data_IF_797015259085
#
_entry.id   IF_797015259085
#
_cell.length_a   1.000
_cell.length_b   1.000
_cell.length_c   1.000
_cell.angle_alpha   90.00
_cell.angle_beta   90.00
_cell.angle_gamma   90.00
#
_symmetry.space_group_name_H-M   'P 1'
#
loop_
_entity.id
_entity.type
_entity.pdbx_description
1 polymer ?
#
# COMPACT_ATOMS: atom_id res chain seq x y z
N UNK A 1 -64.65 43.65 -18.71
CA UNK A 1 -63.30 44.06 -19.78
C UNK A 1 -62.05 44.01 -18.42
N UNK A 2 -62.03 44.28 -17.65
CA UNK A 2 -61.25 44.39 -16.58
C UNK A 2 -60.68 43.00 -16.39
N UNK A 3 -61.50 42.13 -16.08
CA UNK A 3 -61.30 40.59 -15.04
C UNK A 3 -60.46 39.97 -16.69
N UNK A 4 -60.76 40.38 -17.75
CA UNK A 4 -59.78 39.50 -18.66
C UNK A 4 -58.30 39.88 -18.89
N UNK A 5 -57.75 41.64 -19.00
CA UNK A 5 -56.56 41.81 -18.60
C UNK A 5 -55.80 40.88 -17.78
N UNK A 6 -56.54 41.04 -16.46
CA UNK A 6 -55.71 40.35 -15.19
C UNK A 6 -55.39 38.99 -15.63
N UNK A 7 -56.55 38.00 -15.82
CA UNK A 7 -56.44 36.81 -16.23
C UNK A 7 -55.02 36.38 -16.94
N UNK A 8 -54.75 37.19 -18.06
CA UNK A 8 -53.90 37.57 -19.31
C UNK A 8 -52.83 37.71 -18.48
N UNK A 9 -52.77 38.57 -17.68
CA UNK A 9 -51.15 39.17 -16.97
C UNK A 9 -50.64 38.52 -16.12
N UNK A 10 -51.97 37.26 -15.37
CA UNK A 10 -51.39 36.12 -14.18
C UNK A 10 -50.88 34.89 -15.49
N UNK A 11 -51.28 34.64 -16.64
CA UNK A 11 -50.63 33.66 -17.18
C UNK A 11 -49.16 34.20 -17.76
N UNK A 12 -49.43 35.31 -18.10
CA UNK A 12 -47.61 35.63 -18.77
C UNK A 12 -46.96 35.59 -17.70
N UNK A 13 -47.10 36.25 -16.32
CA UNK A 13 -46.36 35.91 -15.62
C UNK A 13 -46.09 34.50 -14.74
N UNK A 14 -46.52 33.29 -14.85
CA UNK A 14 -46.57 32.23 -14.55
C UNK A 14 -45.77 31.49 -15.84
N UNK A 15 -45.74 31.74 -17.13
CA UNK A 15 -44.93 31.46 -18.16
C UNK A 15 -44.08 32.15 -17.99
N UNK A 16 -43.97 32.80 -17.52
CA UNK A 16 -42.32 33.55 -17.39
C UNK A 16 -41.71 32.71 -15.91
N UNK A 17 -42.12 32.67 -15.03
CA UNK A 17 -41.70 31.80 -13.88
C UNK A 17 -41.11 30.33 -14.46
N UNK A 18 -42.11 29.56 -15.43
CA UNK A 18 -41.59 28.28 -15.33
C UNK A 18 -40.58 28.24 -16.19
N UNK A 19 -40.20 29.10 -17.09
CA UNK A 19 -38.95 29.54 -18.28
C UNK A 19 -37.57 29.87 -17.55
N UNK A 20 -37.69 30.12 -16.26
CA UNK A 20 -36.49 30.38 -15.08
C UNK A 20 -36.30 29.09 -14.53
N UNK A 21 -36.67 28.13 -14.59
CA UNK A 21 -36.17 26.66 -13.73
C UNK A 21 -34.99 26.01 -14.25
N UNK A 22 -34.56 25.78 -15.58
CA UNK A 22 -33.48 25.15 -16.01
C UNK A 22 -32.36 25.85 -16.15
N UNK A 23 -32.31 27.20 -15.36
CA UNK A 23 -30.97 27.84 -15.25
C UNK A 23 -30.62 27.90 -14.23
N UNK A 24 -31.28 27.42 -12.97
CA UNK A 24 -30.62 27.11 -11.35
C UNK A 24 -30.21 25.76 -11.14
N UNK A 25 -29.89 24.67 -12.26
CA UNK A 25 -29.65 23.70 -12.34
C UNK A 25 -27.95 23.31 -12.85
N UNK A 26 -27.53 24.14 -14.17
CA UNK A 26 -26.32 23.90 -15.05
C UNK A 26 -25.56 23.98 -14.98
N UNK A 27 -24.93 24.33 -13.69
CA UNK A 27 -23.63 23.92 -12.94
C UNK A 27 -23.86 23.57 -11.55
N UNK A 28 -24.50 22.51 -10.87
CA UNK A 28 -24.85 21.71 -9.92
C UNK A 28 -23.80 20.48 -9.61
N UNK A 29 -23.37 19.83 -10.75
CA UNK A 29 -22.26 19.10 -10.60
C UNK A 29 -20.77 19.74 -10.78
N UNK A 30 -21.33 20.77 -11.51
CA UNK A 30 -19.47 21.34 -11.40
C UNK A 30 -19.50 21.73 -9.93
N UNK A 31 -20.05 22.14 -9.07
CA UNK A 31 -19.98 22.71 -7.77
C UNK A 31 -19.90 21.82 -6.84
N UNK A 32 -20.17 20.39 -7.39
CA UNK A 32 -19.89 19.53 -6.40
C UNK A 32 -18.58 18.32 -6.80
N UNK A 33 -17.84 19.26 -7.70
CA UNK A 33 -16.77 18.18 -8.10
C UNK A 33 -15.94 19.18 -7.23
N UNK A 34 -15.45 18.47 -5.95
CA UNK A 34 -14.38 19.25 -5.19
C UNK A 34 -12.87 18.98 -6.40
N UNK A 35 -12.09 20.33 -6.12
CA UNK A 35 -11.19 20.40 -7.12
C UNK A 35 -10.20 20.38 -6.23
N UNK A 36 -10.20 19.72 -4.88
CA UNK A 36 -9.34 19.04 -3.96
C UNK A 36 -9.14 17.76 -4.05
N UNK A 37 -10.07 17.76 -4.40
CA UNK A 37 -9.90 15.27 -4.23
C UNK A 37 -9.91 14.78 -5.72
N UNK A 38 -9.11 14.59 -5.92
CA UNK A 38 -8.92 14.18 -7.62
C UNK A 38 -9.54 13.31 -7.81
N UNK A 39 -10.14 12.81 -9.11
CA UNK A 39 -11.22 11.79 -9.35
C UNK A 39 -10.55 10.68 -9.85
N UNK A 40 -9.11 11.14 -10.59
CA UNK A 40 -8.17 10.35 -11.37
C UNK A 40 -6.90 10.67 -10.59
N UNK A 41 -5.88 9.61 -10.15
CA UNK A 41 -4.64 10.02 -9.56
C UNK A 41 -3.63 9.38 -10.28
N UNK A 42 -2.82 9.81 -10.74
CA UNK A 42 -1.56 9.11 -12.22
C UNK A 42 -0.87 7.74 -10.77
N UNK A 43 -0.57 7.40 -11.67
CA UNK A 43 -0.13 5.94 -10.97
C UNK A 43 1.36 6.29 -10.02
N UNK A 44 2.14 7.04 -10.78
CA UNK A 44 3.49 7.39 -10.07
C UNK A 44 3.53 7.61 -9.05
N UNK A 45 2.14 8.93 -8.85
CA UNK A 45 1.74 9.69 -7.79
C UNK A 45 1.61 8.83 -6.37
N UNK A 46 0.45 8.03 -6.63
CA UNK A 46 -0.04 7.07 -6.30
C UNK A 46 0.93 6.03 -5.41
N UNK A 47 1.83 5.65 -6.49
CA UNK A 47 3.38 4.92 -5.85
C UNK A 47 3.85 5.60 -4.58
N UNK A 48 3.90 6.73 -4.98
CA UNK A 48 4.65 7.83 -4.38
C UNK A 48 4.07 7.96 -2.58
N UNK A 49 2.65 7.88 -3.08
CA UNK A 49 2.49 8.11 -1.77
C UNK A 49 1.94 6.85 -0.50
N UNK A 50 2.10 5.84 -1.58
CA UNK A 50 2.27 4.17 -1.12
C UNK A 50 3.21 3.87 -0.94
N UNK A 51 4.84 4.50 -1.38
CA UNK A 51 6.00 3.82 -0.50
C UNK A 51 6.42 5.36 0.63
N UNK A 52 5.69 6.28 0.43
CA UNK A 52 5.66 7.20 1.92
C UNK A 52 4.82 6.45 2.71
N UNK A 53 3.75 6.20 2.82
CA UNK A 53 3.02 5.89 3.99
C UNK A 53 2.96 4.45 4.27
N UNK A 54 3.74 3.69 3.46
CA UNK A 54 4.28 2.08 3.89
C UNK A 54 5.28 2.25 4.67
N UNK A 55 6.53 3.12 4.70
CA UNK A 55 7.49 3.37 5.54
C UNK A 55 7.52 4.21 6.30
N UNK A 56 6.73 4.87 6.27
CA UNK A 56 5.98 5.64 7.71
C UNK A 56 5.41 5.02 8.79
N UNK A 57 4.65 4.49 8.38
CA UNK A 57 3.30 3.42 9.48
C UNK A 57 4.26 2.28 9.53
N UNK A 58 5.11 1.57 9.18
CA UNK A 58 6.06 0.52 9.88
C UNK A 58 7.13 0.68 10.20
N UNK A 59 7.97 1.81 9.93
CA UNK A 59 9.54 2.43 10.15
C UNK A 59 10.10 3.38 10.53
N UNK A 60 8.95 4.54 10.64
CA UNK A 60 8.80 5.80 10.00
C UNK A 60 8.80 6.03 11.81
N UNK A 61 9.11 5.64 13.04
CA UNK A 61 9.40 5.70 14.21
C UNK A 61 7.92 5.71 15.15
N UNK A 62 7.02 5.36 14.42
CA UNK A 62 5.39 5.65 14.46
C UNK A 62 5.37 4.77 15.98
N UNK A 63 3.88 4.84 16.62
CA UNK A 63 3.58 4.44 17.58
C UNK A 63 3.95 2.61 17.87
N UNK A 64 3.77 2.10 16.72
CA UNK A 64 3.96 0.14 17.21
C UNK A 64 5.36 0.08 16.93
N UNK A 65 6.15 0.73 15.97
CA UNK A 65 7.94 0.37 16.33
C UNK A 65 8.30 0.81 17.78
N UNK A 66 7.73 2.16 18.46
CA UNK A 66 8.30 2.59 19.58
C UNK A 66 7.97 2.49 20.49
N UNK A 67 6.64 2.26 20.31
CA UNK A 67 5.57 1.77 21.87
C UNK A 67 5.80 -0.01 21.93
N UNK A 68 5.70 -0.55 21.10
CA UNK A 68 5.46 -1.88 21.16
C UNK A 68 6.62 -3.02 20.67
N UNK A 69 7.00 -2.79 19.02
CA UNK A 69 8.04 -3.80 18.86
C UNK A 69 9.96 -3.20 19.56
N UNK A 70 10.11 -2.33 19.22
CA UNK A 70 11.10 -1.95 19.89
C UNK A 70 11.72 -2.29 20.92
N UNK A 71 10.62 -2.11 22.38
CA UNK A 71 10.57 -2.40 23.88
C UNK A 71 9.98 -3.96 24.24
N UNK A 72 9.25 -4.66 23.14
CA UNK A 72 9.16 -6.40 22.78
C UNK A 72 10.54 -7.14 22.32
N UNK A 73 11.04 -6.46 21.80
CA UNK A 73 12.62 -6.66 21.00
C UNK A 73 13.75 -6.26 22.39
N UNK A 74 13.60 -5.29 23.18
CA UNK A 74 14.19 -5.28 24.11
C UNK A 74 15.37 -4.01 23.86
N UNK A 75 15.07 -3.61 22.73
CA UNK A 75 16.00 -2.54 22.05
C UNK A 75 16.19 -1.12 22.91
N UNK A 76 14.51 -0.97 23.09
CA UNK A 76 14.63 0.05 24.12
C UNK A 76 13.56 -0.23 25.13
N UNK A 77 13.28 0.77 26.54
CA UNK A 77 12.37 0.60 27.18
C UNK A 77 11.68 1.90 27.81
N UNK A 78 10.91 1.85 28.16
CA UNK A 78 9.94 2.89 28.07
C UNK A 78 9.78 3.66 29.86
N UNK A 79 9.75 4.49 29.84
CA UNK A 79 10.27 5.23 31.22
C UNK A 79 8.86 5.88 32.02
N UNK A 80 7.88 6.12 30.98
CA UNK A 80 6.56 6.63 30.88
C UNK A 80 5.37 5.50 29.87
N UNK A 81 4.06 5.54 30.35
CA UNK A 81 3.13 5.08 29.45
C UNK A 81 3.76 3.60 29.60
N UNK A 82 4.05 2.37 30.52
CA UNK A 82 4.93 1.02 30.30
C UNK A 82 4.24 0.51 29.85
N UNK A 83 2.79 0.65 29.49
CA UNK A 83 1.71 -0.56 29.46
C UNK A 83 1.94 -1.56 28.23
N UNK A 84 2.64 -1.50 27.04
CA UNK A 84 3.36 -2.34 26.21
C UNK A 84 4.25 -2.90 26.84
N UNK A 85 5.18 -2.08 27.53
CA UNK A 85 6.04 -2.89 27.98
C UNK A 85 6.02 -4.08 28.74
N UNK A 86 4.87 -4.42 29.23
CA UNK A 86 3.99 -4.95 30.21
C UNK A 86 3.11 -6.13 29.18
N UNK A 87 3.30 -5.97 27.94
CA UNK A 87 2.53 -6.58 27.09
C UNK A 87 1.27 -6.07 27.27
N UNK A 88 0.60 -5.29 27.84
CA UNK A 88 -0.90 -4.41 27.66
C UNK A 88 -0.99 -3.87 26.23
N UNK A 89 -1.47 -4.64 25.74
CA UNK A 89 -2.47 -3.76 24.30
C UNK A 89 -2.99 -2.62 23.90
N UNK A 90 -3.07 -1.75 23.64
CA UNK A 90 -4.34 -1.05 23.76
C UNK A 90 -5.02 -1.02 22.40
N UNK A 91 -6.00 -1.52 22.57
CA UNK A 91 -7.04 -1.79 21.35
C UNK A 91 -7.41 -0.66 20.28
N UNK A 92 -7.35 0.54 20.40
CA UNK A 92 -7.93 1.14 19.48
C UNK A 92 -6.19 1.50 18.22
N UNK A 93 -4.70 1.28 19.12
CA UNK A 93 -3.45 1.15 18.37
C UNK A 93 -3.75 0.10 17.72
N UNK A 94 -4.16 -1.64 17.71
CA UNK A 94 -4.12 -2.56 17.06
C UNK A 94 -5.25 -2.53 16.01
N UNK A 95 -6.24 -1.71 16.30
CA UNK A 95 -7.28 -1.32 15.05
C UNK A 95 -6.83 -0.79 14.06
N UNK A 96 -5.96 0.21 14.27
CA UNK A 96 -5.44 1.45 13.48
C UNK A 96 -4.51 0.62 12.82
N UNK A 97 -3.33 -0.21 13.11
CA UNK A 97 -2.34 -1.12 12.44
C UNK A 97 -2.98 -2.42 11.59
N UNK A 98 -4.02 -2.51 12.04
CA UNK A 98 -4.69 -3.46 11.16
C UNK A 98 -5.28 -3.08 9.84
N UNK A 99 -6.27 -1.29 10.21
CA UNK A 99 -7.10 -0.84 9.24
C UNK A 99 -6.23 0.28 7.95
N UNK A 100 -5.25 0.80 8.55
CA UNK A 100 -4.43 1.71 8.01
C UNK A 100 -3.71 1.05 6.69
N UNK A 101 -3.29 -0.02 7.00
CA UNK A 101 -2.69 -0.72 5.30
C UNK A 101 -3.67 -0.47 4.18
N UNK A 102 -5.18 -1.33 4.50
CA UNK A 102 -6.15 -1.49 3.81
C UNK A 102 -6.68 0.04 3.37
N UNK A 103 -6.63 0.59 3.94
CA UNK A 103 -7.95 2.14 4.21
C UNK A 103 -6.28 3.11 3.23
N UNK A 104 -5.17 2.62 3.01
CA UNK A 104 -4.21 3.69 2.81
C UNK A 104 -3.46 2.62 1.37
N UNK A 105 -1.95 2.28 1.74
CA UNK A 105 -1.17 2.40 0.76
C UNK A 105 -1.25 0.72 0.05
N UNK A 106 -2.17 0.14 0.87
CA UNK A 106 -2.63 -0.79 0.25
C UNK A 106 -3.37 -1.10 -1.32
N UNK A 107 -4.46 -0.36 -0.75
CA UNK A 107 -5.52 0.41 -1.74
C UNK A 107 -4.62 1.40 -2.75
N UNK A 108 -4.00 2.17 -2.50
CA UNK A 108 -3.62 2.78 -3.46
C UNK A 108 -2.34 1.42 -4.21
N UNK A 109 -1.48 0.49 -3.66
CA UNK A 109 -1.05 -0.21 -4.59
C UNK A 109 -1.95 -0.79 -5.69
N UNK A 110 -2.78 -1.31 -5.23
CA UNK A 110 -4.03 -1.72 -5.81
C UNK A 110 -3.87 -0.86 -6.89
N UNK A 111 -4.62 0.26 -6.82
CA UNK A 111 -4.60 1.25 -8.07
C UNK A 111 -3.08 1.42 -9.09
N UNK A 112 -2.20 1.45 -8.73
CA UNK A 112 -1.37 1.28 -9.48
C UNK A 112 -1.00 0.13 -10.03
N UNK A 113 -1.20 -1.37 -8.78
CA UNK A 113 -0.90 -2.17 -9.97
C UNK A 113 -2.05 -2.47 -11.03
N UNK A 114 -3.48 -2.09 -10.99
CA UNK A 114 -4.66 -2.13 -12.34
C UNK A 114 -4.67 -1.06 -13.13
N UNK A 115 -3.71 0.18 -12.85
CA UNK A 115 -3.70 1.10 -14.42
C UNK A 115 -2.40 0.94 -14.59
N UNK A 116 -1.39 0.28 -14.00
CA UNK A 116 0.42 -0.15 -14.76
C UNK A 116 0.51 -1.35 -15.59
N UNK A 117 -0.47 -3.00 -15.36
CA UNK A 117 -0.81 -4.03 -15.91
C UNK A 117 -0.66 -3.83 -17.78
N UNK A 118 -0.29 -4.54 -18.04
CA UNK A 118 -0.26 -5.01 -19.74
C UNK A 118 -2.03 -4.28 -20.16
N UNK A 119 -2.24 -3.83 -21.12
CA UNK A 119 -3.14 -2.86 -21.60
C UNK A 119 -3.75 -2.38 -20.85
N UNK A 120 -3.35 -1.63 -19.62
CA UNK A 120 -3.98 -0.80 -18.62
C UNK A 120 -3.85 0.72 -19.56
N UNK A 121 -4.14 1.71 -18.63
CA UNK A 121 -4.54 2.79 -18.84
C UNK A 121 -3.15 3.66 -18.53
N UNK A 122 -2.60 3.00 -18.08
CA UNK A 122 -0.81 3.88 -18.01
C UNK A 122 -0.02 2.98 -17.96
N UNK A 123 -0.34 1.86 -18.65
CA UNK A 123 0.78 0.60 -18.56
C UNK A 123 2.59 1.03 -18.85
N UNK A 124 2.43 0.20 -17.51
CA UNK A 124 4.26 0.20 -17.06
C UNK A 124 4.45 -0.75 -16.24
N UNK A 125 4.97 -1.86 -16.99
CA UNK A 125 5.24 -2.78 -16.69
C UNK A 125 6.31 -2.79 -15.17
N UNK A 126 7.21 -2.37 -15.30
CA UNK A 126 8.56 -1.66 -14.21
C UNK A 126 7.74 -1.24 -13.12
N UNK A 127 6.57 0.01 -13.37
CA UNK A 127 6.09 0.21 -11.98
C UNK A 127 5.11 -0.51 -11.14
N UNK A 128 4.49 -1.45 -12.25
CA UNK A 128 3.70 -2.72 -11.92
C UNK A 128 4.69 -3.22 -10.97
N UNK A 129 5.39 -3.75 -11.58
CA UNK A 129 6.25 -5.19 -10.89
C UNK A 129 6.77 -4.30 -9.43
N UNK A 130 7.26 -3.39 -9.60
CA UNK A 130 7.99 -2.16 -8.34
C UNK A 130 6.44 -2.39 -7.11
N UNK A 131 5.63 -2.14 -7.60
CA UNK A 131 4.30 -2.22 -6.70
C UNK A 131 3.60 -3.58 -6.29
N UNK A 132 3.97 -4.52 -7.12
CA UNK A 132 3.95 -5.79 -6.95
C UNK A 132 4.69 -6.35 -5.32
N UNK A 133 5.69 -5.68 -5.30
CA UNK A 133 6.71 -6.39 -4.60
C UNK A 133 6.40 -5.34 -3.16
N UNK A 134 6.52 -4.30 -3.23
CA UNK A 134 5.75 -3.37 -2.06
C UNK A 134 4.88 -3.79 -1.64
N UNK A 135 3.84 -4.00 -2.09
CA UNK A 135 2.30 -4.85 -1.81
C UNK A 135 2.76 -6.46 -1.52
N UNK A 136 3.60 -7.23 -1.68
CA UNK A 136 4.21 -8.43 -1.23
C UNK A 136 4.69 -7.96 0.71
N UNK A 137 5.69 -6.69 0.47
CA UNK A 137 6.33 -6.28 1.42
C UNK A 137 5.01 -5.77 2.82
N UNK A 138 3.95 -4.90 2.25
CA UNK A 138 2.92 -4.93 3.06
C UNK A 138 2.19 -6.18 3.75
N UNK A 139 1.96 -6.81 2.84
CA UNK A 139 1.02 -8.30 3.46
C UNK A 139 1.81 -9.11 4.25
N UNK A 140 3.49 -8.98 4.02
CA UNK A 140 4.00 -10.31 4.85
C UNK A 140 3.96 -9.59 6.21
N UNK A 141 4.72 -8.32 6.37
CA UNK A 141 4.12 -7.42 7.79
C UNK A 141 2.66 -7.54 8.08
N UNK A 142 1.58 -7.34 7.35
CA UNK A 142 0.55 -7.76 8.00
C UNK A 142 -0.29 -8.97 8.63
N UNK A 143 0.34 -10.18 7.71
CA UNK A 143 0.28 -11.11 8.50
C UNK A 143 0.87 -11.85 9.31
N UNK A 144 2.26 -11.22 9.58
CA UNK A 144 2.85 -11.67 10.35
C UNK A 144 2.86 -11.47 11.42
N UNK A 145 1.30 -10.04 12.22
CA UNK A 145 1.49 -9.32 12.99
C UNK A 145 -0.30 -9.89 13.59
N UNK A 146 -0.46 -10.08 12.31
CA UNK A 146 -2.31 -11.09 13.16
C UNK A 146 -2.60 -12.12 12.25
N UNK A 147 -1.35 -12.83 11.98
CA UNK A 147 -1.87 -14.35 11.21
C UNK A 147 -2.61 -14.43 9.81
N UNK A 148 -3.71 -14.88 10.31
CA UNK A 148 -4.82 -15.08 8.85
C UNK A 148 -5.96 -13.49 8.89
N UNK A 149 -5.56 -12.65 7.80
CA UNK A 149 -5.90 -11.72 7.31
C UNK A 149 -6.43 -11.72 5.78
N UNK A 150 -7.76 -10.88 5.51
CA UNK A 150 -8.17 -10.62 4.23
C UNK A 150 -6.98 -10.16 3.32
N UNK A 151 -7.15 -10.93 2.16
CA UNK A 151 -5.75 -11.07 1.45
C UNK A 151 -6.59 -10.94 -0.30
N UNK A 152 -7.28 -12.35 -0.50
CA UNK A 152 -7.57 -13.11 -1.87
C UNK A 152 -8.40 -11.90 -2.36
N UNK A 153 -9.65 -11.78 -1.46
CA UNK A 153 -10.87 -11.19 -1.71
C UNK A 153 -10.64 -9.20 -1.30
N UNK A 154 -9.68 -9.10 -0.34
CA UNK A 154 -8.94 -7.73 -0.24
C UNK A 154 -9.37 -6.72 -1.27
N UNK A 155 -9.63 -5.00 -0.62
CA UNK A 155 -9.31 -4.19 -1.74
C UNK A 155 -10.19 -4.15 -2.98
N UNK A 156 -11.42 -5.06 -3.20
CA UNK A 156 -12.42 -5.30 -3.97
C UNK A 156 -13.15 -4.73 -4.31
N UNK A 157 -13.53 -3.81 -3.11
CA UNK A 157 -14.94 -2.98 -2.75
C UNK A 157 -15.29 -1.70 -3.67
N UNK A 158 -14.54 -1.61 -4.76
CA UNK A 158 -15.31 -0.89 -5.51
C UNK A 158 -15.13 -1.52 -6.77
N UNK A 159 -14.84 -3.07 -6.92
CA UNK A 159 -15.22 -3.86 -7.88
C UNK A 159 -15.94 -4.63 -7.79
N UNK A 160 -16.15 -4.72 -6.39
CA UNK A 160 -17.18 -5.97 -6.40
C UNK A 160 -17.99 -5.37 -4.97
N UNK A 161 -18.89 -4.33 -5.19
CA UNK A 161 -19.45 -3.93 -3.74
C UNK A 161 -19.92 -4.38 -2.77
N UNK A 162 -20.75 -6.07 -3.87
CA UNK A 162 -21.29 -6.77 -2.96
C UNK A 162 -20.26 -7.29 -1.54
N UNK A 163 -19.07 -7.42 -2.19
CA UNK A 163 -18.18 -8.07 -0.89
C UNK A 163 -17.93 -7.54 0.43
N UNK A 164 -18.67 -7.02 1.19
CA UNK A 164 -18.64 -6.17 1.95
C UNK A 164 -18.02 -7.08 3.65
N UNK A 165 -17.49 -8.70 3.20
CA UNK A 165 -16.96 -8.90 4.43
C UNK A 165 -16.14 -9.78 3.03
N UNK A 166 -14.64 -9.55 2.84
CA UNK A 166 -13.52 -10.11 2.47
C UNK A 166 -13.04 -11.20 3.49
N UNK A 167 -13.29 -12.47 3.30
CA UNK A 167 -12.74 -13.82 4.09
C UNK A 167 -11.12 -13.46 5.02
N UNK A 168 -10.80 -13.94 5.38
CA UNK A 168 -9.37 -13.98 5.86
C UNK A 168 -8.97 -15.38 5.34
N UNK A 169 -7.87 -14.99 4.57
CA UNK A 169 -7.01 -15.85 4.01
C UNK A 169 -6.23 -16.63 5.40
N UNK A 170 -5.21 -17.83 5.00
CA UNK A 170 -4.36 -18.80 6.29
C UNK A 170 -3.24 -17.89 5.74
N UNK A 171 -2.36 -17.70 6.70
CA UNK A 171 -0.95 -16.99 6.35
C UNK A 171 -0.48 -17.95 6.21
N UNK A 172 -0.25 -19.60 5.84
CA UNK A 172 0.14 -20.05 4.57
C UNK A 172 -0.22 -19.73 3.43
N UNK A 173 -1.30 -19.66 3.09
CA UNK A 173 -1.74 -19.46 1.83
C UNK A 173 -1.01 -18.09 1.25
N UNK A 174 -1.61 -17.14 1.75
CA UNK A 174 -0.63 -15.79 1.48
C UNK A 174 0.60 -15.82 1.78
N UNK A 175 1.36 -16.91 2.42
CA UNK A 175 2.92 -16.88 2.12
C UNK A 175 2.81 -17.68 0.51
N UNK A 176 2.49 -18.61 0.29
CA UNK A 176 2.84 -19.42 -0.90
C UNK A 176 2.76 -18.53 -1.88
N UNK A 177 1.51 -17.60 -2.11
CA UNK A 177 0.98 -16.57 -3.11
C UNK A 177 1.65 -15.24 -3.04
N UNK A 178 2.99 -14.90 -2.10
CA UNK A 178 3.41 -13.46 -1.98
C UNK A 178 5.05 -14.35 -2.10
N UNK A 179 5.57 -15.29 -2.31
CA UNK A 179 6.42 -16.00 -2.81
C UNK A 179 6.64 -16.22 -4.17
N UNK A 180 5.20 -16.80 -4.77
CA UNK A 180 5.35 -16.89 -6.23
C UNK A 180 4.92 -15.60 -6.75
N UNK A 181 4.22 -14.71 -6.56
CA UNK A 181 4.17 -13.53 -7.10
C UNK A 181 5.90 -12.64 -6.74
N UNK A 182 6.81 -12.72 -5.76
CA UNK A 182 7.76 -12.39 -6.28
C UNK A 182 9.09 -12.76 -6.76
N UNK A 183 8.46 -14.17 -7.01
CA UNK A 183 9.67 -15.26 -8.37
C UNK A 183 8.87 -14.43 -9.86
N UNK A 184 7.98 -13.91 -9.82
CA UNK A 184 7.11 -13.78 -10.82
C UNK A 184 7.71 -12.11 -10.89
N UNK A 185 8.08 -11.28 -10.17
CA UNK A 185 8.32 -10.17 -10.30
C UNK A 185 9.35 -10.00 -10.61
N UNK A 186 10.60 -10.76 -10.18
CA UNK A 186 11.72 -11.51 -10.73
C UNK A 186 11.79 -11.34 -12.03
N UNK A 187 11.19 -12.03 -12.18
CA UNK A 187 11.04 -12.69 -14.18
C UNK A 187 10.85 -11.39 -15.17
N UNK A 188 9.34 -10.47 -14.54
CA UNK A 188 9.34 -9.58 -15.20
C UNK A 188 9.87 -7.99 -15.17
N UNK A 189 10.49 -8.06 -13.80
CA UNK A 189 11.60 -6.59 -13.65
C UNK A 189 13.22 -7.46 -15.16
N UNK A 190 13.24 -8.83 -14.70
CA UNK A 190 14.23 -8.81 -15.88
C UNK A 190 14.57 -9.05 -17.19
N UNK A 191 12.94 -8.63 -17.88
CA UNK A 191 12.47 -8.46 -19.03
C UNK A 191 12.82 -6.87 -19.14
N UNK A 192 13.17 -6.41 -18.29
CA UNK A 192 12.99 -4.79 -18.88
C UNK A 192 14.27 -4.01 -17.99
N UNK A 193 15.37 -4.99 -17.91
CA UNK A 193 16.36 -4.62 -17.52
C UNK A 193 17.39 -3.66 -18.49
N UNK A 194 17.73 -2.28 -17.86
CA UNK A 194 18.11 -0.95 -18.44
C UNK A 194 17.32 0.05 -18.75
N UNK A 195 15.75 -0.59 -18.63
CA UNK A 195 14.77 0.34 -18.98
C UNK A 195 14.30 0.86 -17.30
N UNK A 196 14.58 2.36 -17.18
CA UNK A 196 14.66 2.86 -16.34
C UNK A 196 12.71 3.12 -16.19
N UNK A 197 11.62 3.01 -15.60
CA UNK A 197 10.31 2.85 -15.57
C UNK A 197 9.81 3.99 -14.87
N UNK A 198 10.89 5.15 -14.96
CA UNK A 198 10.34 6.88 -14.42
C UNK A 198 9.85 7.50 -13.07
N UNK A 199 9.20 8.40 -13.43
CA UNK A 199 9.21 8.60 -12.19
C UNK A 199 8.41 8.09 -10.88
N UNK A 200 8.17 8.77 -9.60
CA UNK A 200 7.12 8.14 -8.69
C UNK A 200 8.08 7.28 -7.61
N UNK A 201 8.84 6.68 -7.96
CA UNK A 201 9.73 5.89 -7.16
C UNK A 201 10.84 6.30 -6.36
N UNK A 202 10.46 6.95 -5.30
CA UNK A 202 11.43 7.11 -4.18
C UNK A 202 12.73 6.10 -3.39
N UNK A 203 12.52 4.93 -3.91
CA UNK A 203 13.38 3.80 -3.42
C UNK A 203 14.50 3.79 -3.88
N UNK A 204 14.26 3.37 -5.24
CA UNK A 204 15.40 3.01 -6.17
C UNK A 204 14.96 3.80 -7.31
N UNK A 205 14.33 5.00 -7.74
CA UNK A 205 14.37 5.62 -8.80
C UNK A 205 14.06 5.31 -10.49
N UNK A 206 13.38 4.37 -10.45
CA UNK A 206 12.50 3.57 -11.51
C UNK A 206 13.57 2.30 -11.93
N UNK A 207 14.74 2.05 -11.41
CA UNK A 207 15.65 0.91 -11.46
C UNK A 207 15.07 -0.60 -11.17
N UNK A 208 15.00 -1.27 -12.31
CA UNK A 208 14.07 -2.44 -12.53
C UNK A 208 15.06 -3.73 -11.82
N UNK A 209 17.00 -3.37 -11.93
CA UNK A 209 17.46 -4.35 -11.46
C UNK A 209 17.61 -4.45 -10.07
N UNK A 210 17.64 -2.51 -9.80
CA UNK A 210 17.66 -2.47 -7.66
C UNK A 210 16.26 -2.92 -7.20
N UNK A 211 15.33 -2.94 -8.06
CA UNK A 211 13.80 -3.95 -7.72
C UNK A 211 13.91 -5.76 -7.61
N UNK A 212 14.44 -6.03 -8.33
CA UNK A 212 15.47 -7.45 -8.60
C UNK A 212 15.81 -7.72 -7.45
N UNK A 213 16.44 -7.01 -7.19
CA UNK A 213 17.59 -7.09 -6.28
C UNK A 213 16.70 -7.05 -4.50
N UNK A 214 15.70 -6.41 -4.71
CA UNK A 214 14.89 -6.56 -3.03
C UNK A 214 14.09 -7.39 -3.52
N UNK A 215 13.41 -7.59 -4.86
CA UNK A 215 12.63 -9.03 -4.89
C UNK A 215 12.79 -10.37 -4.33
N UNK A 216 14.34 -10.65 -4.65
CA UNK A 216 14.71 -11.58 -4.05
C UNK A 216 15.01 -11.44 -2.92
N UNK A 217 15.66 -10.63 -2.14
CA UNK A 217 15.95 -10.47 -0.95
C UNK A 217 14.79 -10.79 -0.35
N UNK A 218 13.74 -10.06 -0.74
CA UNK A 218 12.58 -9.77 0.39
C UNK A 218 11.70 -11.87 0.14
N UNK A 219 12.14 -12.12 -1.06
CA UNK A 219 11.43 -13.80 -1.37
C UNK A 219 12.17 -14.39 -0.28
N UNK A 220 13.64 -14.53 -0.56
CA UNK A 220 14.63 -15.41 0.67
C UNK A 220 14.01 -14.95 1.99
N UNK A 221 13.85 -14.06 2.62
CA UNK A 221 12.89 -13.26 3.85
C UNK A 221 11.85 -14.67 3.92
N UNK A 222 11.10 -14.33 3.09
CA UNK A 222 9.91 -14.90 3.18
C UNK A 222 10.28 -16.62 3.39
N UNK A 223 10.98 -16.80 2.21
CA UNK A 223 11.29 -18.47 2.52
C UNK A 223 12.28 -18.59 3.69
N UNK A 224 13.00 -17.91 4.02
CA UNK A 224 13.86 -18.26 5.26
C UNK A 224 12.53 -18.04 6.57
N UNK A 225 11.87 -17.74 6.74
CA UNK A 225 10.47 -17.42 7.72
C UNK A 225 9.96 -19.14 7.44
N UNK A 226 9.24 -19.26 6.26
CA UNK A 226 8.25 -20.60 6.45
C UNK A 226 9.41 -21.99 6.36
N UNK A 227 10.37 -21.52 5.96
CA UNK A 227 11.26 -22.88 6.47
C UNK A 227 11.25 -23.00 8.17
N UNK A 228 11.46 -22.03 8.76
CA UNK A 228 11.85 -22.00 10.28
C UNK A 228 9.98 -22.60 11.08
N UNK A 229 9.35 -22.68 10.33
CA UNK A 229 7.74 -23.38 10.85
C UNK A 229 8.53 -24.69 11.50
N UNK A 230 8.43 -24.89 12.68
CA UNK A 230 8.31 -25.86 13.01
C UNK A 230 7.34 -26.65 13.45
N UNK A 231 6.62 -27.23 12.79
CA UNK A 231 5.14 -28.04 12.69
C UNK A 231 5.16 -29.45 13.14
N UNK A 232 4.98 -30.07 14.15
CA UNK A 232 4.92 -31.65 14.05
C UNK A 232 3.53 -32.28 13.55
N UNK A 233 2.87 -31.82 13.05
CA UNK A 233 2.00 -32.46 12.36
C UNK A 233 1.64 -31.82 11.19
N UNK A 234 2.11 -30.35 10.94
CA UNK A 234 1.91 -30.21 9.17
C UNK A 234 3.52 -30.26 8.82
N UNK A 235 3.82 -30.27 8.09
CA UNK A 235 5.37 -30.52 7.52
C UNK A 235 5.84 -29.15 7.29
N UNK A 236 7.01 -28.29 7.57
CA UNK A 236 7.52 -26.97 6.68
C UNK A 236 6.94 -26.77 5.37
N UNK A 237 6.95 -25.59 5.00
CA UNK A 237 6.44 -25.69 3.28
C UNK A 237 7.90 -26.53 2.89
N UNK A 238 7.52 -27.59 2.20
CA UNK A 238 8.86 -29.10 1.85
C UNK A 238 9.64 -28.46 0.29
N UNK A 239 9.06 -27.31 0.35
CA UNK A 239 10.24 -26.74 -0.81
C UNK A 239 10.75 -25.07 -0.55
N UNK A 240 10.57 -24.83 0.74
CA UNK A 240 11.37 -23.83 1.10
C UNK A 240 12.56 -23.94 1.06
N UNK A 241 13.80 -24.67 1.67
CA UNK A 241 14.87 -25.32 1.35
C UNK A 241 15.51 -25.26 0.12
N UNK A 242 14.97 -25.92 -0.63
CA UNK A 242 14.99 -26.56 -1.97
C UNK A 242 15.23 -24.97 -2.50
N UNK A 243 13.96 -24.01 -2.82
CA UNK A 243 13.88 -22.87 -3.36
C UNK A 243 15.15 -22.09 -2.68
N UNK A 244 15.56 -21.65 -1.42
CA UNK A 244 16.49 -20.71 -1.13
C UNK A 244 18.02 -21.55 -1.63
N UNK A 245 17.98 -22.70 -1.91
CA UNK A 245 19.33 -23.63 -2.49
C UNK A 245 19.08 -22.93 -3.91
N UNK A 246 17.89 -23.18 -4.81
CA UNK A 246 18.35 -22.71 -5.92
C UNK A 246 18.22 -21.17 -6.25
N UNK A 247 18.26 -20.58 -5.31
CA UNK A 247 18.29 -18.57 -5.53
C UNK A 247 20.06 -18.67 -5.06
N UNK A 248 20.28 -18.75 -3.80
CA UNK A 248 21.63 -19.08 -3.61
C UNK A 248 22.39 -19.53 -4.90
N UNK A 249 22.71 -20.83 -5.52
CA UNK A 249 23.36 -21.25 -6.45
C UNK A 249 22.81 -20.38 -7.59
N UNK A 250 22.16 -19.70 -8.10
CA UNK A 250 22.04 -18.57 -8.92
C UNK A 250 21.92 -17.38 -9.02
N UNK A 251 23.21 -16.65 -8.72
CA UNK A 251 22.55 -15.36 -8.07
C UNK A 251 22.69 -14.98 -9.41
N UNK A 252 22.91 -14.96 -10.53
CA UNK A 252 23.04 -14.27 -11.90
C UNK A 252 21.39 -13.98 -12.56
N UNK A 253 20.71 -15.28 -11.73
CA UNK A 253 18.87 -15.36 -12.50
C UNK A 253 18.62 -14.80 -11.11
N UNK A 254 19.12 -15.06 -9.61
CA UNK A 254 18.22 -14.11 -8.26
C UNK A 254 19.09 -13.39 -7.77
N UNK A 255 19.75 -12.13 -8.48
CA UNK A 255 20.26 -10.98 -7.70
C UNK A 255 19.94 -10.45 -6.47
N UNK A 256 20.64 -10.56 -5.75
CA UNK A 256 20.42 -9.81 -3.96
C UNK A 256 20.73 -9.03 -4.27
N UNK A 257 20.07 -8.15 -2.95
CA UNK A 257 21.21 -6.74 -2.09
C UNK A 257 22.31 -7.70 -1.49
N UNK A 258 23.41 -6.99 -2.15
CA UNK A 258 25.21 -7.74 -1.98
C UNK A 258 25.56 -6.53 -1.12
N UNK A 259 25.11 -5.21 -0.93
CA UNK A 259 25.81 -4.09 -0.36
C UNK A 259 25.18 -3.45 0.11
N UNK A 260 25.50 -2.38 1.04
CA UNK A 260 24.74 -1.13 1.62
C UNK A 260 23.78 -0.13 0.58
N UNK A 261 24.49 -0.06 -0.09
CA UNK A 261 24.06 0.65 -1.64
C UNK A 261 23.32 -0.16 -2.33
N UNK A 262 22.67 -0.90 -2.03
CA UNK A 262 21.19 -1.41 -2.91
C UNK A 262 20.50 -1.84 -1.49
N UNK A 263 20.40 -1.14 -0.75
CA UNK A 263 19.39 -1.35 0.48
C UNK A 263 18.57 -0.48 0.01
N UNK A 264 17.10 -1.13 0.30
CA UNK A 264 15.34 -0.54 0.42
C UNK A 264 15.41 0.63 1.00
N UNK A 265 15.47 1.79 0.79
CA UNK A 265 15.61 3.07 2.04
C UNK A 265 14.94 3.93 1.64
N UNK A 266 14.21 4.43 1.94
CA UNK A 266 13.18 5.44 2.10
C UNK A 266 14.39 6.86 2.27
N UNK A 267 14.91 7.85 1.85
CA UNK A 267 15.64 9.15 2.43
C UNK A 267 14.69 9.97 2.55
N UNK A 268 14.84 10.53 3.24
CA UNK A 268 13.84 11.84 4.31
C UNK A 268 15.07 12.84 4.26
N UNK A 269 14.20 13.99 3.59
CA UNK A 269 15.41 15.70 2.95
C UNK A 269 15.65 16.34 4.54
N UNK A 270 15.09 15.96 5.90
CA UNK A 270 14.89 16.34 6.82
C UNK A 270 14.44 17.84 7.55
N UNK A 271 13.59 17.97 6.82
CA UNK A 271 12.46 19.57 6.74
C UNK A 271 11.01 18.88 7.29
N UNK A 272 10.55 19.13 8.17
CA UNK A 272 9.06 19.33 8.12
C UNK A 272 8.37 19.21 6.52
N UNK A 273 7.50 18.57 6.66
CA UNK A 273 6.68 17.87 7.00
C UNK A 273 7.73 16.48 7.19
N UNK A 274 8.63 16.25 5.97
CA UNK A 274 9.51 15.02 5.43
C UNK A 274 10.56 15.06 6.16
N UNK A 275 10.43 14.84 7.45
CA UNK A 275 11.59 14.64 8.43
C UNK A 275 11.50 13.12 9.31
N UNK A 276 12.05 11.93 9.16
CA UNK A 276 12.44 10.80 9.60
C UNK A 276 11.48 10.67 10.71
N UNK A 277 10.69 9.67 10.91
CA UNK A 277 9.63 9.96 12.59
C UNK A 277 10.03 9.42 13.35
N UNK A 278 11.03 8.82 13.60
CA UNK A 278 12.21 8.34 15.01
C UNK A 278 12.50 9.13 15.40
N UNK A 279 13.70 9.83 14.24
CA UNK A 279 14.34 11.45 14.69
C UNK A 279 13.16 12.13 15.53
N UNK A 280 11.91 12.47 15.13
CA UNK A 280 11.11 13.63 15.57
C UNK A 280 10.34 12.30 16.86
N UNK A 281 10.09 11.75 17.06
CA UNK A 281 9.60 11.16 18.62
C UNK A 281 10.62 11.66 19.49
N UNK A 282 11.81 11.08 19.14
CA UNK A 282 13.36 10.92 19.96
C UNK A 282 13.62 12.73 20.10
N UNK A 283 13.71 13.45 19.02
CA UNK A 283 13.78 15.62 19.50
C UNK A 283 12.87 15.72 20.13
N UNK A 284 11.94 15.34 20.10
CA UNK A 284 10.82 16.25 21.18
C UNK A 284 10.43 15.32 22.45
N UNK A 285 11.53 14.36 22.62
CA UNK A 285 11.42 13.91 24.43
C UNK A 285 12.34 13.83 25.05
N UNK A 286 13.62 14.82 24.94
CA UNK A 286 14.97 15.11 25.33
C UNK A 286 15.01 16.93 26.21
#
# INVERSE_FOLDING_TARGET
>A
MKKMTYIQSLGAALFIGILMLPACTDKFEEMNKDPNNPVDVPAYTAFTAAIVNSVDHRLGGGWMNHTYFACWSQQWCKIQYIDEDHYLLRTENQNDFFQTPYNSYLMDLKLVIDKTKAGGPEENLGLNAAARVLRAWNFHILTDQFGDVPYSEALLGIDNPDNVRPKYDTQESIYKDLIADLKQCNTDLKSLQGVNFGNGDLIYGGDPEAWRRFANSLRLRLLNRAAGVVNVATKPWDQAEAEITAMLANPAEYPMIESNDDNAKLEYPGQLPYRNGTFNTLYTRT
#
